data_IF_931223055107
#
_entry.id   IF_931223055107
#
_cell.length_a   1.000
_cell.length_b   1.000
_cell.length_c   1.000
_cell.angle_alpha   90.00
_cell.angle_beta   90.00
_cell.angle_gamma   90.00
#
_symmetry.space_group_name_H-M   'P 1'
#
loop_
_entity.id
_entity.type
_entity.pdbx_description
1 polymer ?
#
# COMPACT_ATOMS: atom_id res chain seq x y z
N UNK A 1 24.14 -23.51 14.01
CA UNK A 1 23.70 -23.45 12.63
C UNK A 1 22.29 -24.38 12.30
N UNK A 2 21.20 -24.18 12.42
CA UNK A 2 20.26 -24.93 11.85
C UNK A 2 19.41 -24.15 10.86
N UNK A 3 19.26 -24.06 9.52
CA UNK A 3 18.93 -24.25 8.05
C UNK A 3 18.01 -22.70 7.97
N UNK A 4 18.86 -22.21 7.01
CA UNK A 4 18.17 -20.94 6.15
C UNK A 4 17.26 -21.87 4.80
N UNK A 5 16.12 -22.57 5.34
CA UNK A 5 15.24 -23.16 4.11
C UNK A 5 13.82 -22.64 4.52
N UNK A 6 13.68 -21.45 4.20
CA UNK A 6 12.14 -20.98 4.00
C UNK A 6 12.00 -20.16 2.66
N UNK A 7 11.56 -21.70 1.84
CA UNK A 7 11.81 -21.47 0.52
C UNK A 7 10.80 -20.60 -0.96
N UNK A 8 11.70 -20.34 -1.50
CA UNK A 8 11.44 -19.01 -2.66
C UNK A 8 9.97 -19.54 -2.96
N UNK A 9 8.97 -20.64 -2.58
CA UNK A 9 7.77 -21.29 -3.12
C UNK A 9 6.56 -20.69 -2.97
N UNK A 10 6.83 -19.90 -2.03
CA UNK A 10 5.45 -18.87 -1.65
C UNK A 10 5.06 -17.70 -1.66
N UNK A 11 6.16 -17.20 -2.39
CA UNK A 11 5.89 -15.52 -2.81
C UNK A 11 5.03 -15.81 -3.89
N UNK A 12 3.80 -15.60 -3.41
CA UNK A 12 2.65 -15.03 -4.31
C UNK A 12 2.94 -13.71 -4.78
N UNK A 13 3.29 -13.73 -6.41
CA UNK A 13 3.44 -13.30 -7.00
C UNK A 13 2.87 -11.69 -7.15
N UNK A 14 2.96 -10.59 -7.95
CA UNK A 14 1.86 -9.69 -8.24
C UNK A 14 0.92 -10.15 -8.89
N UNK A 15 0.20 -11.06 -9.38
CA UNK A 15 -1.13 -11.64 -9.55
C UNK A 15 -2.27 -11.23 -8.60
N UNK A 16 -2.06 -11.00 -7.37
CA UNK A 16 -3.16 -10.48 -6.44
C UNK A 16 -3.99 -8.84 -6.98
N UNK A 17 -4.61 -9.18 -6.98
CA UNK A 17 -4.96 -7.66 -7.45
C UNK A 17 -6.46 -7.45 -6.48
N UNK A 18 -6.63 -6.44 -5.67
CA UNK A 18 -8.02 -6.23 -4.81
C UNK A 18 -8.92 -5.71 -5.44
N UNK A 19 -9.85 -6.39 -4.97
CA UNK A 19 -11.19 -6.12 -5.55
C UNK A 19 -11.97 -4.60 -5.55
N UNK A 20 -11.72 -3.67 -4.02
CA UNK A 20 -11.28 -2.76 -3.70
C UNK A 20 -10.82 -1.15 -5.05
N UNK A 21 -9.44 -1.74 -5.20
CA UNK A 21 -8.87 -1.00 -6.16
C UNK A 21 -9.91 -0.45 -7.80
N UNK A 22 -10.70 -1.23 -8.07
CA UNK A 22 -11.56 -1.05 -8.80
C UNK A 22 -13.10 -0.52 -8.77
N UNK A 23 -13.35 -0.43 -7.26
CA UNK A 23 -14.63 0.05 -6.53
C UNK A 23 -14.69 1.22 -5.93
N UNK A 24 -13.32 2.13 -5.77
CA UNK A 24 -13.41 3.12 -5.28
C UNK A 24 -14.61 4.19 -5.02
N UNK A 25 -15.27 4.95 -4.19
CA UNK A 25 -15.80 5.85 -3.89
C UNK A 25 -15.11 7.45 -4.76
N UNK A 26 -16.24 7.93 -5.32
CA UNK A 26 -15.88 9.34 -5.79
C UNK A 26 -14.98 9.88 -5.16
N UNK A 27 -15.21 9.83 -3.99
CA UNK A 27 -15.03 10.63 -2.84
C UNK A 27 -14.07 10.10 -2.00
N UNK A 28 -13.22 8.87 -2.69
CA UNK A 28 -12.56 8.01 -1.98
C UNK A 28 -11.06 8.83 -0.87
N UNK A 29 -10.90 8.34 0.10
CA UNK A 29 -9.40 9.16 0.86
C UNK A 29 -8.14 7.95 1.09
N UNK A 30 -7.41 8.40 1.10
CA UNK A 30 -5.94 7.20 1.43
C UNK A 30 -5.09 8.34 2.14
N UNK A 31 -4.76 7.40 3.14
CA UNK A 31 -3.56 7.74 4.74
C UNK A 31 -2.80 6.86 4.70
N UNK A 32 -1.40 6.97 4.84
CA UNK A 32 -0.98 5.92 5.40
C UNK A 32 0.32 6.72 6.16
N UNK A 33 1.31 6.10 6.77
CA UNK A 33 2.34 6.65 7.46
C UNK A 33 3.52 7.07 6.79
N UNK A 34 3.92 6.55 5.59
CA UNK A 34 4.81 7.18 4.54
C UNK A 34 3.81 8.61 3.89
N UNK A 35 2.84 8.73 3.63
CA UNK A 35 2.34 9.82 3.58
C UNK A 35 2.23 11.31 4.26
N UNK A 36 2.40 12.58 3.75
CA UNK A 36 1.91 13.59 4.24
C UNK A 36 0.51 14.13 4.04
N UNK A 37 -0.57 14.39 4.97
CA UNK A 37 -1.46 14.60 5.04
C UNK A 37 -2.45 13.30 4.63
N UNK A 38 -3.82 13.60 3.43
CA UNK A 38 -4.64 12.76 3.29
C UNK A 38 -4.58 12.51 1.91
N UNK A 39 -4.59 11.69 0.97
CA UNK A 39 -5.28 11.98 -0.68
C UNK A 39 -6.58 11.75 -0.84
N UNK A 40 -7.11 12.44 -1.54
CA UNK A 40 -8.59 12.31 -1.97
C UNK A 40 -9.03 12.75 -3.24
N UNK A 41 -10.13 11.76 -3.60
CA UNK A 41 -10.84 11.45 -4.87
C UNK A 41 -10.12 9.86 -5.22
N UNK A 42 -11.24 9.27 -5.68
CA UNK A 42 -10.60 8.05 -6.54
C UNK A 42 -9.61 7.79 -7.71
N UNK A 43 -9.25 8.93 -8.21
CA UNK A 43 -8.09 8.74 -9.09
C UNK A 43 -7.32 9.02 -8.31
N UNK A 44 -6.72 10.09 -7.17
CA UNK A 44 -5.54 9.92 -6.26
C UNK A 44 -5.29 8.80 -5.93
N UNK A 45 -6.25 8.36 -4.65
CA UNK A 45 -6.08 7.30 -4.18
C UNK A 45 -6.01 5.57 -5.30
N UNK A 46 -6.24 5.44 -6.39
CA UNK A 46 -6.35 4.51 -7.50
C UNK A 46 -4.61 4.88 -8.31
N UNK A 47 -4.30 6.12 -8.52
CA UNK A 47 -2.70 6.53 -8.81
C UNK A 47 -1.41 5.77 -8.09
N UNK A 48 -1.89 6.01 -6.61
CA UNK A 48 -0.94 6.13 -5.46
C UNK A 48 -0.73 4.39 -5.35
N UNK A 49 -1.93 3.94 -5.35
CA UNK A 49 -2.11 2.35 -4.59
C UNK A 49 -1.55 1.22 -5.92
N UNK A 50 -1.92 1.89 -7.37
CA UNK A 50 -0.75 1.53 -8.59
C UNK A 50 0.70 1.45 -8.93
N UNK A 51 1.07 3.01 -8.17
CA UNK A 51 2.57 3.24 -7.98
C UNK A 51 3.36 2.32 -6.95
N UNK A 52 2.60 2.24 -5.65
CA UNK A 52 2.96 1.94 -4.32
C UNK A 52 3.09 0.57 -4.59
N UNK A 53 2.30 -0.71 -5.59
CA UNK A 53 2.42 -2.02 -5.95
C UNK A 53 3.82 -2.22 -7.06
N UNK A 54 3.94 -1.45 -7.67
CA UNK A 54 5.40 -1.38 -8.51
C UNK A 54 6.65 -1.27 -7.92
N UNK A 55 6.49 -0.87 -6.59
CA UNK A 55 7.49 -0.61 -5.79
C UNK A 55 7.74 -2.49 -4.73
N UNK A 56 6.90 -2.94 -5.09
CA UNK A 56 6.75 -4.35 -3.73
C UNK A 56 7.62 -5.36 -4.99
N UNK A 57 8.37 -5.97 -4.68
CA UNK A 57 8.65 -6.77 -5.24
C UNK A 57 8.14 -8.01 -5.46
N UNK A 58 7.66 -8.36 -4.14
CA UNK A 58 6.40 -9.82 -4.02
C UNK A 58 5.30 -9.21 -2.89
N UNK A 59 4.17 -9.92 -3.09
CA UNK A 59 3.44 -9.62 -1.75
C UNK A 59 3.23 -11.13 -1.02
N UNK A 60 3.51 -10.97 0.25
CA UNK A 60 3.16 -12.83 0.57
C UNK A 60 2.47 -12.17 1.88
N UNK A 61 0.60 -12.59 1.14
CA UNK A 61 -0.24 -12.57 2.63
C UNK A 61 -0.18 -13.37 3.54
N UNK A 62 -0.56 -12.40 4.59
CA UNK A 62 -0.97 -13.52 5.84
C UNK A 62 -2.21 -13.71 6.39
N UNK A 63 -3.12 -12.11 5.54
CA UNK A 63 -4.44 -12.32 5.57
C UNK A 63 -5.03 -11.71 4.22
N UNK A 64 -5.87 -11.74 3.86
CA UNK A 64 -6.66 -10.98 3.10
C UNK A 64 -8.04 -11.36 2.85
N UNK A 65 -8.78 -10.06 3.19
CA UNK A 65 -10.25 -10.78 2.98
C UNK A 65 -10.95 -9.21 4.36
N UNK A 66 -12.48 -10.06 4.42
CA UNK A 66 -13.35 -9.20 5.30
C UNK A 66 -12.86 -9.13 6.63
N UNK A 67 -13.27 -8.12 7.23
CA UNK A 67 -13.27 -7.56 8.35
C UNK A 67 -14.37 -6.54 9.59
N UNK A 68 -15.19 -6.84 10.31
CA UNK A 68 -16.17 -5.98 10.51
C UNK A 68 -17.12 -6.40 9.28
N UNK A 69 -18.44 -5.13 9.87
CA UNK A 69 -19.64 -5.16 8.62
C UNK A 69 -19.13 -4.11 7.62
N UNK A 70 -18.45 -3.37 7.43
CA UNK A 70 -17.91 -2.83 5.83
C UNK A 70 -16.23 -2.49 5.90
N UNK A 71 -15.32 -3.51 6.35
CA UNK A 71 -14.24 -3.56 6.49
C UNK A 71 -13.60 -4.58 5.56
N UNK A 72 -12.39 -4.13 4.85
CA UNK A 72 -11.38 -5.36 4.47
C UNK A 72 -10.08 -4.97 4.92
N UNK A 73 -9.39 -5.96 5.11
CA UNK A 73 -8.04 -5.72 5.48
C UNK A 73 -6.86 -7.03 4.64
N UNK A 74 -5.64 -6.40 4.97
CA UNK A 74 -4.68 -7.31 4.26
C UNK A 74 -3.76 -6.98 4.97
N UNK A 75 -3.00 -8.09 4.83
CA UNK A 75 -1.62 -8.16 5.81
C UNK A 75 -0.87 -9.14 5.22
N UNK A 76 0.68 -8.44 4.57
CA UNK A 76 1.24 -9.13 3.94
C UNK A 76 2.68 -8.46 4.41
N UNK A 77 3.93 -9.37 3.85
CA UNK A 77 5.20 -8.97 3.70
C UNK A 77 5.85 -9.12 2.28
N UNK A 78 6.54 -7.91 2.04
CA UNK A 78 7.29 -7.74 0.79
C UNK A 78 8.66 -7.36 0.73
N UNK A 79 9.48 -6.87 0.27
CA UNK A 79 10.71 -6.21 0.02
C UNK A 79 10.87 -4.85 -0.67
N UNK A 80 11.35 -3.95 -1.23
CA UNK A 80 11.70 -2.56 -1.58
C UNK A 80 13.31 -2.44 -1.75
N UNK A 81 13.38 -2.32 -3.07
CA UNK A 81 14.84 -2.44 -3.23
C UNK A 81 15.90 -3.11 -2.33
N UNK A 82 15.19 -4.74 -1.99
CA UNK A 82 15.61 -5.91 -1.11
C UNK A 82 15.71 -5.31 0.47
N UNK A 83 14.94 -4.47 0.75
CA UNK A 83 14.92 -4.12 2.68
C UNK A 83 13.38 -4.28 2.70
N UNK A 84 13.76 -5.20 3.38
CA UNK A 84 12.26 -5.93 4.04
C UNK A 84 11.18 -4.93 5.04
N UNK A 85 9.72 -4.99 4.19
CA UNK A 85 8.57 -4.78 4.38
C UNK A 85 7.68 -5.32 4.76
N UNK A 86 6.56 -5.30 5.81
CA UNK A 86 5.66 -5.32 6.34
C UNK A 86 4.19 -4.19 5.87
N UNK A 87 3.28 -4.89 5.53
CA UNK A 87 2.31 -3.68 5.35
C UNK A 87 0.86 -4.37 5.85
N UNK A 88 -0.11 -3.25 6.02
CA UNK A 88 -1.41 -3.38 6.51
C UNK A 88 -2.24 -2.59 5.55
N UNK A 89 -2.78 -2.64 4.79
CA UNK A 89 -4.10 -1.92 4.49
C UNK A 89 -5.10 -2.06 5.13
N UNK A 90 -5.68 -1.47 5.29
CA UNK A 90 -7.38 -1.28 6.04
C UNK A 90 -8.12 -0.74 5.12
N UNK A 91 -9.53 -1.35 4.39
CA UNK A 91 -10.45 -0.40 3.54
C UNK A 91 -11.99 -0.47 4.35
N UNK A 92 -12.34 0.34 4.35
CA UNK A 92 -13.49 1.04 4.51
C UNK A 92 -14.94 1.16 3.55
N UNK A 93 -15.80 0.34 3.51
CA UNK A 93 -16.91 0.41 2.65
C UNK A 93 -17.85 1.87 3.00
N UNK A 94 -18.40 2.23 1.94
CA UNK A 94 -19.35 3.40 2.03
C UNK A 94 -20.63 2.06 2.26
N UNK A 95 -21.78 3.15 2.34
CA UNK A 95 -23.25 2.38 2.72
C UNK A 95 -23.63 1.69 0.75
N UNK A 96 -23.19 1.75 0.23
CA UNK A 96 -22.80 1.49 -1.28
C UNK A 96 -21.96 0.40 -1.53
N UNK A 97 -21.49 -0.03 -0.74
CA UNK A 97 -20.02 -1.04 -0.57
C UNK A 97 -18.40 -1.11 -1.60
N UNK A 98 -19.02 0.44 -1.89
CA UNK A 98 -17.47 0.74 -2.44
C UNK A 98 -16.19 1.25 -1.21
N UNK A 99 -15.14 0.92 -1.65
CA UNK A 99 -14.19 1.59 -1.07
C UNK A 99 -13.74 3.16 -0.76
N UNK A 100 -14.32 3.71 0.46
CA UNK A 100 -14.43 4.84 0.74
C UNK A 100 -12.76 5.49 1.71
N UNK A 101 -12.15 4.93 2.34
CA UNK A 101 -11.61 4.99 3.48
C UNK A 101 -10.53 3.76 3.90
N UNK A 102 -9.04 4.18 3.12
CA UNK A 102 -8.16 3.52 3.16
C UNK A 102 -7.03 4.20 3.84
N UNK A 103 -6.05 2.80 4.72
CA UNK A 103 -5.42 3.35 5.45
C UNK A 103 -4.13 2.50 5.24
N UNK A 104 -2.90 2.95 5.62
CA UNK A 104 -1.57 1.66 4.90
C UNK A 104 -0.62 2.23 6.35
N UNK A 105 -0.20 1.01 6.68
CA UNK A 105 0.79 1.20 7.28
C UNK A 105 2.21 0.21 6.89
N UNK A 106 3.17 1.12 6.72
CA UNK A 106 4.52 0.34 6.26
C UNK A 106 5.67 0.19 7.63
N UNK A 107 5.90 -0.80 8.12
CA UNK A 107 7.02 -1.25 8.75
C UNK A 107 8.00 -2.22 8.63
N UNK A 108 9.40 -1.80 8.71
CA UNK A 108 9.46 -0.87 9.78
C UNK A 108 9.97 0.56 9.32
N UNK A 109 10.14 1.29 10.16
CA UNK A 109 10.49 2.96 9.76
C UNK A 109 11.09 3.04 8.85
N UNK A 110 12.32 2.66 9.08
CA UNK A 110 13.36 2.52 7.57
C UNK A 110 13.21 2.41 6.02
N UNK A 111 12.03 1.38 6.60
CA UNK A 111 11.54 0.84 4.69
C UNK A 111 10.71 1.80 4.66
N UNK A 112 10.10 2.21 5.25
CA UNK A 112 8.84 2.94 4.96
C UNK A 112 9.34 4.43 4.73
N UNK A 113 10.61 4.81 5.18
CA UNK A 113 11.09 6.35 4.57
C UNK A 113 11.99 5.74 3.38
N UNK A 114 12.30 4.77 3.41
CA UNK A 114 12.88 4.82 1.59
C UNK A 114 11.55 4.49 0.64
N UNK A 115 10.61 3.76 0.95
CA UNK A 115 9.05 4.30 0.42
C UNK A 115 8.67 5.07 -0.24
N UNK A 116 8.50 5.99 1.06
CA UNK A 116 7.82 7.06 1.02
C UNK A 116 8.74 8.25 -0.27
N UNK A 117 10.20 8.28 0.22
CA UNK A 117 11.04 8.70 -1.21
C UNK A 117 10.92 8.46 -2.25
N UNK A 118 10.89 6.46 -2.59
CA UNK A 118 10.99 6.60 -3.58
C UNK A 118 9.26 6.79 -4.30
N UNK A 119 8.35 6.96 -3.86
CA UNK A 119 6.82 7.48 -4.10
C UNK A 119 7.32 8.89 -4.62
N UNK A 120 8.09 9.76 -3.92
CA UNK A 120 7.75 10.76 -4.20
C UNK A 120 8.70 10.96 -5.83
N UNK A 121 9.62 10.48 -5.68
CA UNK A 121 10.51 10.35 -6.96
C UNK A 121 9.54 9.96 -8.39
N UNK A 122 8.81 8.53 -7.95
CA UNK A 122 7.68 8.34 -8.63
C UNK A 122 6.62 8.96 -9.64
N UNK A 123 6.24 10.41 -8.44
CA UNK A 123 5.33 11.49 -8.79
C UNK A 123 5.65 12.80 -9.06
N UNK A 124 7.45 12.26 -9.13
CA UNK A 124 7.99 13.73 -9.80
C UNK A 124 7.04 14.56 -10.44
N UNK A 125 7.07 15.85 -10.29
CA UNK A 125 6.07 16.89 -11.72
C UNK A 125 4.41 16.91 -11.17
N UNK A 126 4.21 15.95 -10.44
CA UNK A 126 3.10 15.76 -10.16
C UNK A 126 2.53 16.54 -8.93
N UNK A 127 1.38 17.00 -8.34
CA UNK A 127 0.63 17.27 -7.05
C UNK A 127 0.34 16.21 -6.18
N UNK A 128 0.81 14.99 -6.55
CA UNK A 128 1.04 13.76 -5.80
C UNK A 128 2.30 13.37 -5.10
N UNK A 129 3.40 14.32 -5.45
CA UNK A 129 4.64 14.17 -5.11
C UNK A 129 4.52 14.47 -3.50
N UNK A 130 3.91 15.42 -3.21
CA UNK A 130 3.55 16.61 -1.96
C UNK A 130 3.04 15.76 -1.14
N UNK A 131 2.71 14.38 -1.25
CA UNK A 131 2.26 13.55 0.21
C UNK A 131 3.30 13.07 0.24
N UNK A 132 4.26 12.95 -0.52
CA UNK A 132 6.10 12.20 0.01
C UNK A 132 7.02 12.87 0.69
N UNK A 133 7.64 12.13 1.40
CA UNK A 133 8.98 12.93 1.76
C UNK A 133 10.12 13.18 0.24
N UNK A 134 10.60 13.95 0.19
CA UNK A 134 11.53 14.36 -0.44
C UNK A 134 12.75 14.22 -0.07
N UNK A 135 13.92 14.50 -0.74
CA UNK A 135 15.30 14.23 -0.28
C UNK A 135 16.04 15.22 0.35
N UNK A 136 14.97 16.28 0.54
CA UNK A 136 15.25 17.75 1.06
C UNK A 136 14.80 17.58 2.73
N UNK A 137 13.78 16.47 3.19
CA UNK A 137 13.74 16.49 4.57
C UNK A 137 13.90 15.85 5.54
#
# INVERSE_FOLDING_TARGET
MADTERGDADRQGLSYYPWWLDDLADDATLEGGAMNGTAQGAEAVRAIVVKARELYEFQDFSFTGDFGDNGFLEIYESSVQGEPVKVVVTVTRNAEGQAQSLAVLHRPRSSLLLFSRLMHERFAGTPLAEHFLSDES
#
